data_IF_679021493013
#
_entry.id   IF_679021493013
#
_cell.length_a   1.000
_cell.length_b   1.000
_cell.length_c   1.000
_cell.angle_alpha   90.00
_cell.angle_beta   90.00
_cell.angle_gamma   90.00
#
_symmetry.space_group_name_H-M   'P 1'
#
loop_
_entity.id
_entity.type
_entity.pdbx_description
1 polymer ?
#
# COMPACT_ATOMS: atom_id res chain seq x y z
N UNK A 1 -27.18 14.07 -6.57
CA UNK A 1 -27.37 15.33 -5.76
C UNK A 1 -27.05 14.95 -3.79
N UNK A 2 -26.09 13.97 -3.92
CA UNK A 2 -25.01 14.08 -2.11
C UNK A 2 -24.00 14.67 -2.06
N UNK A 3 -23.39 15.09 -3.67
CA UNK A 3 -22.21 15.66 -3.21
C UNK A 3 -22.33 17.27 -3.25
N UNK A 4 -23.44 18.39 -3.67
CA UNK A 4 -23.91 19.44 -3.78
C UNK A 4 -23.71 20.27 -2.04
N UNK A 5 -24.51 19.59 -1.17
CA UNK A 5 -24.34 19.71 0.02
C UNK A 5 -23.36 19.88 1.05
N UNK A 6 -23.06 18.48 0.75
CA UNK A 6 -21.28 18.45 0.75
C UNK A 6 -20.69 19.99 0.64
N UNK A 7 -20.81 20.09 -0.26
CA UNK A 7 -19.60 21.25 -0.62
C UNK A 7 -20.38 22.66 0.02
N UNK A 8 -21.55 23.01 0.03
CA UNK A 8 -22.40 24.25 0.71
C UNK A 8 -21.69 24.07 2.62
N UNK A 9 -21.91 22.26 3.54
CA UNK A 9 -21.75 22.52 4.86
C UNK A 9 -20.10 22.63 5.01
N UNK A 10 -19.33 22.54 4.51
CA UNK A 10 -18.04 22.77 3.82
C UNK A 10 -17.76 24.35 4.09
N UNK A 11 -18.08 25.02 2.96
CA UNK A 11 -17.66 26.44 3.02
C UNK A 11 -18.48 27.29 3.86
N UNK A 12 -19.76 26.58 5.00
CA UNK A 12 -20.31 27.12 6.32
C UNK A 12 -19.19 26.97 7.58
N UNK A 13 -18.65 25.98 7.40
CA UNK A 13 -17.77 25.17 8.55
C UNK A 13 -16.09 26.45 8.46
N UNK A 14 -15.98 26.73 7.14
CA UNK A 14 -15.00 27.26 6.85
C UNK A 14 -15.40 28.74 6.87
N UNK A 15 -16.28 29.29 6.67
CA UNK A 15 -16.72 30.71 7.10
C UNK A 15 -16.32 31.08 8.58
N UNK A 16 -17.26 29.85 9.27
CA UNK A 16 -17.50 30.47 10.80
C UNK A 16 -15.96 30.20 11.35
N UNK A 17 -15.50 29.13 11.00
CA UNK A 17 -13.89 28.97 11.80
C UNK A 17 -12.55 30.31 11.47
N UNK A 18 -13.05 30.96 10.02
CA UNK A 18 -11.46 32.14 9.74
C UNK A 18 -12.63 33.10 10.80
N UNK A 19 -13.72 33.18 10.72
CA UNK A 19 -14.58 34.42 11.70
C UNK A 19 -14.23 34.40 13.02
N UNK A 20 -14.28 32.92 13.70
CA UNK A 20 -13.94 32.47 14.70
C UNK A 20 -12.68 32.72 15.39
N UNK A 21 -11.81 32.56 14.42
CA UNK A 21 -10.29 33.05 14.85
C UNK A 21 -9.77 34.57 14.58
N UNK A 22 -10.50 35.09 13.93
CA UNK A 22 -10.26 36.36 13.19
C UNK A 22 -10.80 37.58 14.52
N UNK A 23 -11.67 36.99 15.47
CA UNK A 23 -12.69 37.74 16.79
C UNK A 23 -12.01 36.80 18.01
N UNK A 24 -11.34 35.95 18.21
CA UNK A 24 -10.51 35.19 19.31
C UNK A 24 -11.74 34.46 20.14
N UNK A 25 -13.05 34.30 19.53
CA UNK A 25 -13.95 33.42 19.68
C UNK A 25 -13.81 32.17 19.69
N UNK A 26 -13.61 31.23 20.58
CA UNK A 26 -13.41 29.87 21.19
C UNK A 26 -14.60 29.33 20.91
N UNK A 27 -16.12 29.75 21.35
CA UNK A 27 -16.80 29.05 21.24
C UNK A 27 -18.30 29.68 21.06
N UNK A 28 -19.30 29.52 20.18
CA UNK A 28 -20.51 29.84 19.99
C UNK A 28 -21.37 29.00 20.64
N UNK A 29 -22.37 29.49 21.74
CA UNK A 29 -23.10 28.33 22.47
C UNK A 29 -24.55 29.41 22.11
N UNK A 30 -25.70 28.20 21.28
CA UNK A 30 -26.80 28.71 21.55
C UNK A 30 -27.76 27.46 21.85
N UNK A 31 -29.30 27.82 22.19
CA UNK A 31 -29.86 26.71 22.86
C UNK A 31 -30.07 25.09 21.82
N UNK A 32 -30.05 25.44 20.64
CA UNK A 32 -29.89 24.32 19.68
C UNK A 32 -28.22 23.34 19.30
N UNK A 33 -27.34 24.68 19.58
CA UNK A 33 -26.23 24.10 19.07
C UNK A 33 -25.27 24.52 19.63
N UNK A 34 -24.11 24.33 19.80
CA UNK A 34 -23.03 24.35 20.06
C UNK A 34 -21.49 24.33 19.33
N UNK A 35 -20.74 25.63 18.82
CA UNK A 35 -19.91 25.60 17.72
C UNK A 35 -18.36 25.86 18.51
N UNK A 36 -17.50 24.79 18.97
CA UNK A 36 -16.46 25.44 19.36
C UNK A 36 -15.04 24.97 18.34
N UNK A 37 -13.86 25.94 18.27
CA UNK A 37 -12.85 26.19 17.67
C UNK A 37 -12.21 25.24 18.39
N UNK A 38 -12.09 24.11 17.70
CA UNK A 38 -10.77 22.92 18.49
C UNK A 38 -9.59 23.20 18.13
N UNK A 39 -8.82 22.84 18.75
CA UNK A 39 -7.45 23.37 18.35
C UNK A 39 -6.88 21.46 17.69
N UNK A 40 -6.45 21.46 16.81
CA UNK A 40 -5.97 20.58 16.18
C UNK A 40 -4.92 19.96 17.42
N UNK A 41 -5.17 18.28 17.47
CA UNK A 41 -3.72 17.92 18.71
C UNK A 41 -2.69 18.34 18.09
N UNK A 42 -1.89 18.71 18.84
CA UNK A 42 -0.79 18.79 18.67
C UNK A 42 0.20 17.73 17.78
N UNK A 43 0.68 17.55 16.80
CA UNK A 43 1.83 16.78 16.02
C UNK A 43 2.40 16.90 16.10
N UNK A 44 3.50 15.50 16.78
CA UNK A 44 4.50 15.47 16.73
C UNK A 44 5.66 15.57 15.56
N UNK A 45 6.71 15.90 15.72
CA UNK A 45 7.75 15.81 14.60
C UNK A 45 8.79 16.01 15.15
N UNK A 46 9.37 14.37 14.46
CA UNK A 46 10.90 14.14 14.72
C UNK A 46 11.55 14.53 14.20
N UNK A 47 12.38 15.73 14.57
CA UNK A 47 13.32 16.09 13.80
C UNK A 47 14.83 15.42 14.00
N UNK A 48 15.13 14.51 15.21
CA UNK A 48 16.17 13.43 14.45
C UNK A 48 15.29 12.32 15.02
N UNK A 49 15.54 11.20 14.23
CA UNK A 49 15.45 10.57 14.83
C UNK A 49 16.10 9.35 15.60
N UNK A 50 17.52 9.75 15.33
CA UNK A 50 18.64 8.68 16.18
C UNK A 50 19.00 9.31 16.86
N UNK A 51 19.01 10.02 17.76
CA UNK A 51 18.60 10.65 19.23
C UNK A 51 17.00 9.63 20.21
N UNK A 52 16.52 9.50 19.45
CA UNK A 52 15.40 8.99 20.39
C UNK A 52 15.77 8.03 21.27
N UNK A 53 15.75 7.92 22.71
CA UNK A 53 15.35 6.79 23.59
C UNK A 53 14.30 5.27 22.92
N UNK A 54 15.19 4.60 23.56
CA UNK A 54 14.42 3.30 22.81
C UNK A 54 13.37 2.70 23.50
N UNK A 55 12.41 3.51 24.64
CA UNK A 55 11.25 3.75 24.81
C UNK A 55 10.02 4.18 24.11
N UNK A 56 10.26 4.84 23.35
CA UNK A 56 9.69 5.56 22.24
C UNK A 56 9.83 5.16 20.77
N UNK A 57 10.59 3.62 20.76
CA UNK A 57 11.05 3.40 19.40
C UNK A 57 10.16 1.84 19.10
N UNK A 58 9.02 1.77 18.51
CA UNK A 58 8.14 0.43 18.00
C UNK A 58 9.07 0.02 17.41
N UNK A 59 10.15 -1.50 17.35
CA UNK A 59 10.59 -2.43 16.43
C UNK A 59 9.77 -3.22 15.61
N UNK A 60 9.46 -2.99 14.20
CA UNK A 60 8.71 -3.59 13.60
C UNK A 60 9.40 -4.46 12.69
N UNK A 61 9.48 -5.97 12.92
CA UNK A 61 9.64 -6.71 11.91
C UNK A 61 8.85 -7.24 10.57
N UNK A 62 9.44 -6.78 9.63
CA UNK A 62 8.18 -7.60 8.38
C UNK A 62 8.82 -8.15 7.60
N UNK A 63 8.09 -9.85 7.23
CA UNK A 63 8.52 -10.38 6.60
C UNK A 63 7.95 -10.24 5.29
N UNK A 64 8.17 -10.50 4.09
CA UNK A 64 7.52 -10.16 3.18
C UNK A 64 8.64 -11.38 1.82
N UNK A 65 7.86 -12.11 0.77
CA UNK A 65 8.32 -12.64 0.05
C UNK A 65 9.17 -12.27 -0.94
N UNK A 66 10.61 -12.70 -1.09
CA UNK A 66 11.61 -12.31 -2.46
C UNK A 66 10.82 -12.69 -3.63
N UNK A 67 9.89 -11.66 -4.08
CA UNK A 67 9.56 -11.86 -5.35
C UNK A 67 10.56 -12.24 -6.43
N UNK A 68 11.58 -11.87 -6.72
CA UNK A 68 12.32 -11.61 -7.09
C UNK A 68 13.37 -13.13 -7.46
N UNK A 69 13.73 -13.38 -6.54
CA UNK A 69 14.39 -14.71 -5.93
C UNK A 69 13.19 -15.74 -6.55
N UNK A 70 12.06 -15.70 -5.91
CA UNK A 70 10.72 -16.64 -6.44
C UNK A 70 10.93 -16.64 -7.87
N UNK A 71 10.37 -15.81 -8.53
CA UNK A 71 10.55 -15.43 -9.97
C UNK A 71 11.71 -16.20 -10.55
N UNK A 72 12.78 -15.91 -10.79
CA UNK A 72 14.33 -16.49 -10.90
C UNK A 72 14.13 -18.17 -11.06
N UNK A 73 13.72 -18.75 -9.76
CA UNK A 73 13.30 -20.26 -9.01
C UNK A 73 12.38 -20.81 -9.99
N UNK A 74 11.05 -20.20 -10.11
CA UNK A 74 10.18 -20.77 -11.22
C UNK A 74 10.14 -20.66 -12.37
N UNK A 75 10.80 -19.65 -12.66
CA UNK A 75 11.38 -19.60 -14.48
C UNK A 75 12.18 -20.75 -14.97
N UNK A 76 13.30 -21.10 -13.69
CA UNK A 76 14.44 -22.10 -13.68
C UNK A 76 13.82 -23.46 -14.18
N UNK A 77 12.54 -23.88 -13.05
CA UNK A 77 12.06 -25.08 -13.22
C UNK A 77 11.12 -24.99 -14.60
N UNK A 78 10.72 -23.72 -14.96
CA UNK A 78 9.92 -23.96 -15.89
C UNK A 78 10.59 -24.02 -17.47
N UNK A 79 11.49 -23.68 -17.59
CA UNK A 79 12.88 -23.56 -18.50
C UNK A 79 13.01 -25.29 -18.65
N UNK A 80 13.80 -25.81 -17.73
CA UNK A 80 14.16 -27.08 -17.60
C UNK A 80 13.53 -28.08 -17.80
N UNK A 81 11.83 -27.85 -17.07
CA UNK A 81 11.02 -29.17 -17.62
C UNK A 81 10.48 -28.59 -18.98
N UNK A 82 10.48 -27.72 -19.84
CA UNK A 82 10.59 -27.44 -20.96
C UNK A 82 11.17 -28.20 -21.86
N UNK A 83 12.82 -28.42 -21.66
CA UNK A 83 13.98 -28.79 -22.19
C UNK A 83 13.60 -30.42 -22.09
N UNK A 84 13.60 -31.06 -21.09
CA UNK A 84 13.29 -32.24 -20.60
C UNK A 84 11.86 -33.04 -21.38
N UNK A 85 11.00 -32.13 -21.38
CA UNK A 85 9.92 -32.75 -22.26
C UNK A 85 10.72 -32.49 -23.68
N UNK A 86 10.84 -31.88 -23.88
CA UNK A 86 11.37 -31.93 -25.73
C UNK A 86 11.90 -32.92 -26.06
N UNK A 87 13.34 -33.53 -24.97
CA UNK A 87 13.58 -34.68 -24.99
C UNK A 87 12.47 -36.03 -25.07
N UNK A 88 12.11 -36.20 -24.24
CA UNK A 88 10.32 -36.74 -23.92
C UNK A 88 10.08 -37.06 -25.50
N UNK A 89 9.61 -36.10 -25.57
CA UNK A 89 8.81 -35.77 -27.07
C UNK A 89 9.75 -36.52 -28.11
N UNK A 90 11.32 -36.66 -28.25
CA UNK A 90 11.66 -36.96 -29.14
C UNK A 90 12.49 -38.52 -29.11
N UNK A 91 11.54 -39.10 -27.99
CA UNK A 91 12.10 -40.51 -27.55
C UNK A 91 12.78 -40.88 -26.72
N UNK A 92 13.83 -39.86 -25.75
CA UNK A 92 14.21 -40.18 -24.34
C UNK A 92 13.29 -40.42 -23.63
N UNK A 93 14.25 -41.34 -22.44
CA UNK A 93 13.58 -41.62 -21.21
C UNK A 93 13.93 -40.99 -20.69
N UNK A 94 13.54 -39.76 -20.23
CA UNK A 94 13.98 -38.65 -19.63
C UNK A 94 13.34 -38.22 -18.31
N UNK A 95 12.17 -38.41 -18.14
CA UNK A 95 10.78 -38.54 -17.38
C UNK A 95 11.18 -37.99 -15.40
N UNK A 96 12.47 -38.82 -15.23
CA UNK A 96 13.26 -38.75 -14.23
C UNK A 96 13.87 -37.44 -13.86
N UNK A 97 14.39 -37.04 -14.60
CA UNK A 97 14.93 -35.37 -15.14
C UNK A 97 13.86 -34.24 -14.44
N UNK A 98 12.19 -34.38 -14.29
CA UNK A 98 11.16 -33.19 -14.51
C UNK A 98 11.41 -32.97 -12.67
N UNK A 99 11.36 -31.70 -12.83
CA UNK A 99 11.38 -30.85 -11.24
C UNK A 99 10.35 -30.91 -11.08
N UNK A 100 9.74 -30.80 -9.80
CA UNK A 100 8.46 -30.90 -9.59
C UNK A 100 8.15 -29.31 -9.44
N UNK A 101 6.64 -28.55 -9.29
CA UNK A 101 6.43 -27.20 -9.52
C UNK A 101 5.81 -26.71 -8.02
N UNK A 102 6.24 -26.06 -7.82
CA UNK A 102 5.96 -25.63 -6.49
C UNK A 102 4.56 -25.41 -6.28
N UNK A 103 3.86 -26.09 -5.11
CA UNK A 103 2.68 -25.75 -5.06
C UNK A 103 2.17 -24.10 -4.76
N UNK A 104 2.86 -24.03 -3.64
CA UNK A 104 2.72 -22.17 -3.03
C UNK A 104 3.15 -20.95 -4.39
N UNK A 105 3.63 -20.94 -5.73
CA UNK A 105 3.43 -20.46 -6.34
C UNK A 105 3.77 -20.32 -8.16
N UNK A 106 3.13 -19.78 -9.03
CA UNK A 106 2.88 -20.07 -10.31
C UNK A 106 3.36 -18.69 -11.01
N UNK A 107 3.63 -18.96 -12.25
CA UNK A 107 4.12 -17.69 -13.23
C UNK A 107 2.88 -17.21 -13.88
N UNK A 108 2.07 -16.19 -14.24
CA UNK A 108 1.29 -15.76 -14.60
C UNK A 108 1.93 -15.10 -15.98
N UNK A 109 1.68 -14.74 -16.83
CA UNK A 109 1.85 -13.78 -18.48
C UNK A 109 0.84 -13.44 -18.58
N UNK A 110 0.73 -11.82 -18.15
CA UNK A 110 -0.88 -10.87 -18.37
C UNK A 110 -0.37 -10.37 -19.97
N UNK A 111 -1.52 -9.68 -20.12
CA UNK A 111 -1.45 -9.48 -21.81
C UNK A 111 0.07 -8.28 -21.97
N UNK A 112 0.39 -8.45 -23.69
CA UNK A 112 1.15 -8.07 -23.81
C UNK A 112 1.25 -6.72 -24.11
N UNK A 113 1.74 -5.76 -23.76
CA UNK A 113 1.14 -3.86 -24.02
C UNK A 113 2.47 -3.42 -25.13
N UNK A 114 2.52 -2.55 -25.98
CA UNK A 114 3.44 -1.73 -26.80
C UNK A 114 3.37 -0.22 -26.08
N UNK A 115 4.84 -0.11 -25.55
CA UNK A 115 5.40 0.89 -25.42
C UNK A 115 5.70 1.83 -26.89
N UNK A 116 5.61 2.79 -27.25
CA UNK A 116 6.16 4.13 -27.88
C UNK A 116 7.17 4.97 -27.12
N UNK A 117 8.22 5.32 -27.78
CA UNK A 117 9.50 5.84 -27.35
C UNK A 117 9.05 7.62 -27.75
#
# INVERSE_FOLDING_TARGET
MADARKNTVGKLVEYLRKNMEATDIKTIRRPLFTITLALAPEKIIVDKEDDIPDDFIDTKTVFSPDKRTITANLKEIREHNVAVRKRMAAGEDAEHELLEEPIWAHLERGDSSIRIK
#
